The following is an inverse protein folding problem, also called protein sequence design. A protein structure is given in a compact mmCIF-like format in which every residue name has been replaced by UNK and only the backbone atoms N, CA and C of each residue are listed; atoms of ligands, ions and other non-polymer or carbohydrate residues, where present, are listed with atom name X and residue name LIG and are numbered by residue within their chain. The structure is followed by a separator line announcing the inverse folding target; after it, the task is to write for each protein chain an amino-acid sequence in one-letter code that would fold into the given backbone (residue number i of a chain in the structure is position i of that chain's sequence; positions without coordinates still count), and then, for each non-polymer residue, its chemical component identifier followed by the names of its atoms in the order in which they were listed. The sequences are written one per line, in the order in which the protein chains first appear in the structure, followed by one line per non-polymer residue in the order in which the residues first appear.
data_IF_951565864708
#
_entry.id   IF_951565864708
#
_cell.length_a   1.000
_cell.length_b   1.000
_cell.length_c   1.000
_cell.angle_alpha   90.00
_cell.angle_beta   90.00
_cell.angle_gamma   90.00
#
_symmetry.space_group_name_H-M   'P 1'
#
loop_
_entity.id
_entity.type
_entity.pdbx_description
1 polymer ?
#
# COMPACT_ATOMS: atom_id res chain seq x y z
N UNK A 1 -0.25 20.64 -0.59
CA UNK A 1 0.51 19.56 -0.03
C UNK A 1 -0.23 18.31 -0.63
N UNK A 2 -0.24 17.35 -1.31
CA UNK A 2 -0.72 16.05 -1.43
C UNK A 2 -0.60 15.18 -0.60
N UNK A 3 -1.45 15.00 0.57
CA UNK A 3 -1.85 13.86 1.67
C UNK A 3 -1.08 13.27 0.96
N UNK A 4 0.12 12.36 1.73
CA UNK A 4 0.88 11.23 1.23
C UNK A 4 0.27 10.35 2.54
N UNK A 5 -0.51 9.59 2.11
CA UNK A 5 -1.07 8.86 3.86
C UNK A 5 -0.17 7.46 3.98
N UNK A 6 0.91 7.00 3.31
CA UNK A 6 1.43 6.01 3.79
C UNK A 6 3.15 6.76 4.22
N UNK A 7 3.30 8.27 4.25
CA UNK A 7 4.73 8.97 4.35
C UNK A 7 5.33 8.38 5.49
N UNK A 8 4.58 8.85 6.34
CA UNK A 8 5.09 8.82 7.66
C UNK A 8 5.41 7.07 8.39
N UNK A 9 4.57 6.15 7.55
CA UNK A 9 5.16 4.51 8.06
C UNK A 9 5.82 3.86 7.24
N UNK A 10 6.38 4.48 5.80
CA UNK A 10 7.54 4.56 5.15
C UNK A 10 8.86 5.15 5.73
N UNK A 11 8.92 6.44 6.54
CA UNK A 11 9.67 6.82 6.91
C UNK A 11 9.99 6.15 8.44
N UNK A 12 9.40 6.00 9.24
CA UNK A 12 9.66 4.38 10.10
C UNK A 12 10.03 3.36 9.84
N UNK A 13 10.07 2.79 8.71
CA UNK A 13 10.99 1.87 8.50
C UNK A 13 11.84 1.79 7.91
N UNK A 14 12.57 3.03 7.33
CA UNK A 14 13.59 3.47 6.65
C UNK A 14 14.43 4.16 7.93
N UNK A 15 14.13 4.86 8.87
CA UNK A 15 14.72 5.27 10.37
C UNK A 15 14.95 3.76 11.23
N UNK A 16 14.41 2.45 11.54
CA UNK A 16 14.49 1.85 11.79
C UNK A 16 15.82 0.94 11.03
N UNK A 17 16.02 1.29 9.84
CA UNK A 17 16.87 0.44 9.15
C UNK A 17 18.09 1.65 9.36
N UNK A 18 17.95 2.71 9.53
CA UNK A 18 19.31 3.30 9.87
C UNK A 18 19.90 3.12 10.77
N UNK A 19 18.91 2.98 12.08
CA UNK A 19 19.42 2.71 13.05
C UNK A 19 20.03 1.16 13.58
N UNK A 20 19.92 0.44 12.93
CA UNK A 20 20.12 -1.11 12.49
C UNK A 20 21.67 -1.25 12.05
N UNK A 21 21.24 -0.46 10.52
CA UNK A 21 23.09 0.12 10.10
C UNK A 21 23.88 0.76 10.64
N UNK A 22 23.76 1.53 11.85
CA UNK A 22 24.70 2.76 12.37
C UNK A 22 24.98 3.40 11.54
N UNK A 23 25.66 4.38 12.48
CA UNK A 23 25.80 5.64 11.80
C UNK A 23 26.99 6.20 10.93
N UNK A 24 28.08 5.47 11.04
CA UNK A 24 29.04 5.11 10.32
C UNK A 24 28.58 4.51 8.63
N UNK A 25 28.19 3.84 8.48
CA UNK A 25 27.52 3.18 7.31
C UNK A 25 26.49 4.20 6.69
N UNK A 26 25.70 4.64 7.67
CA UNK A 26 24.49 5.52 7.01
C UNK A 26 25.52 7.12 6.50
N UNK A 27 26.64 7.42 6.97
CA UNK A 27 27.36 8.80 6.29
C UNK A 27 27.67 8.45 5.27
N UNK A 28 28.77 7.21 5.61
CA UNK A 28 28.53 6.45 4.14
C UNK A 28 27.37 6.92 3.06
N UNK A 29 26.31 6.05 3.31
CA UNK A 29 25.59 5.98 2.09
C UNK A 29 25.25 7.58 2.01
N UNK A 30 24.85 8.16 2.88
CA UNK A 30 24.12 9.57 2.32
C UNK A 30 22.58 9.68 2.69
N UNK A 31 22.10 10.67 2.82
CA UNK A 31 20.41 10.23 3.00
C UNK A 31 19.71 10.34 1.69
N UNK A 32 20.54 11.19 0.62
CA UNK A 32 19.77 10.78 -0.61
C UNK A 32 18.89 9.12 -1.12
N UNK A 33 19.86 8.40 -1.20
CA UNK A 33 19.56 6.77 -0.87
C UNK A 33 17.96 6.39 -0.35
N UNK A 34 18.26 7.06 1.28
CA UNK A 34 17.26 6.71 2.32
C UNK A 34 16.07 7.77 1.95
N UNK A 35 15.92 8.78 1.49
CA UNK A 35 15.13 9.43 0.82
C UNK A 35 13.93 8.49 -0.28
N UNK A 36 14.87 8.35 -1.28
CA UNK A 36 14.72 6.80 -2.63
C UNK A 36 13.69 5.97 -1.65
N UNK A 37 14.21 5.22 -1.12
CA UNK A 37 13.60 3.88 -0.45
C UNK A 37 12.65 4.51 0.51
N UNK A 38 12.36 5.71 1.31
CA UNK A 38 11.17 5.76 1.89
C UNK A 38 9.86 6.01 0.90
N UNK A 39 10.08 6.63 -0.62
CA UNK A 39 9.40 6.78 -2.06
C UNK A 39 9.18 5.18 -2.26
N UNK A 40 10.01 4.15 -2.37
CA UNK A 40 9.76 3.42 -2.97
C UNK A 40 8.90 2.30 -1.80
N UNK A 41 9.01 2.50 -0.54
CA UNK A 41 8.10 2.01 0.26
C UNK A 41 6.76 1.91 0.03
N UNK A 42 6.88 3.71 0.19
CA UNK A 42 5.22 4.26 0.05
C UNK A 42 4.68 4.04 -1.25
N UNK A 43 5.17 4.00 -2.44
CA UNK A 43 4.71 3.29 -3.64
C UNK A 43 4.15 1.49 -3.39
N UNK A 44 5.03 0.72 -2.73
CA UNK A 44 4.95 -0.46 -3.05
C UNK A 44 3.49 -0.69 -1.75
N UNK A 45 3.25 0.04 -0.52
CA UNK A 45 2.02 -0.06 0.28
C UNK A 45 1.31 0.73 -0.51
N UNK A 46 0.83 1.89 -1.01
CA UNK A 46 -0.10 2.44 -1.94
C UNK A 46 -0.30 1.07 -3.20
N UNK A 47 0.21 0.52 -3.79
CA UNK A 47 0.21 -0.71 -4.66
C UNK A 47 -0.90 -1.49 -4.16
N UNK A 48 -0.29 -2.24 -3.26
CA UNK A 48 -0.57 -3.19 -2.24
C UNK A 48 -2.23 -3.13 -1.74
N UNK A 49 -2.02 -1.52 -1.57
CA UNK A 49 -3.92 -1.31 -0.80
C UNK A 49 -4.49 -0.86 -1.82
N UNK A 50 -4.60 -0.63 -3.24
CA UNK A 50 -5.09 -0.32 -4.82
C UNK A 50 -5.32 -2.00 -4.57
N UNK A 51 -4.45 -2.93 -5.02
CA UNK A 51 -4.89 -4.11 -5.40
C UNK A 51 -5.94 -4.85 -4.39
N UNK A 52 -5.92 -4.46 -3.14
CA UNK A 52 -6.83 -5.05 -1.96
C UNK A 52 -8.23 -4.60 -2.47
N UNK A 53 -8.39 -3.11 -2.50
CA UNK A 53 -9.53 -2.38 -3.24
C UNK A 53 -10.06 -2.69 -4.17
N UNK A 54 -9.25 -3.01 -5.71
CA UNK A 54 -9.81 -3.49 -6.65
C UNK A 54 -10.49 -4.99 -6.09
N UNK A 55 -9.87 -6.03 -6.11
CA UNK A 55 -10.06 -7.40 -5.27
C UNK A 55 -11.41 -7.37 -4.73
N UNK A 56 -11.52 -6.50 -3.44
CA UNK A 56 -13.17 -6.05 -2.73
C UNK A 56 -13.51 -5.51 -3.86
N UNK A 57 -13.37 -4.71 -4.81
CA UNK A 57 -14.78 -4.02 -5.38
C UNK A 57 -15.36 -5.41 -6.77
N UNK A 58 -14.21 -6.11 -6.97
CA UNK A 58 -14.54 -7.53 -7.85
C UNK A 58 -15.57 -8.24 -7.12
N UNK A 59 -15.19 -8.89 -5.41
CA UNK A 59 -16.05 -9.74 -4.54
C UNK A 59 -17.24 -9.21 -4.64
N UNK A 60 -17.51 -7.55 -4.80
CA UNK A 60 -18.97 -6.68 -4.38
C UNK A 60 -20.22 -6.87 -5.80
N UNK A 61 -18.83 -7.31 -6.69
CA UNK A 61 -19.50 -6.83 -8.15
C UNK A 61 -20.28 -8.30 -8.52
N UNK A 62 -19.76 -9.18 -8.20
CA UNK A 62 -19.51 -10.56 -8.08
C UNK A 62 -21.06 -11.17 -7.19
N UNK A 63 -20.91 -10.33 -5.94
CA UNK A 63 -22.32 -10.72 -5.22
C UNK A 63 -23.53 -9.87 -5.71
N UNK A 64 -23.38 -8.68 -6.16
CA UNK A 64 -24.51 -8.06 -6.70
C UNK A 64 -25.04 -9.18 -7.76
N UNK A 65 -24.45 -9.43 -8.95
CA UNK A 65 -24.69 -10.63 -10.22
C UNK A 65 -25.64 -11.60 -9.64
N UNK A 66 -24.56 -12.39 -8.32
CA UNK A 66 -24.93 -13.58 -8.14
C UNK A 66 -26.81 -13.30 -7.35
N UNK A 67 -26.77 -12.08 -6.80
CA UNK A 67 -28.20 -11.49 -5.91
C UNK A 67 -28.79 -11.12 -7.08
N UNK A 68 -28.60 -10.27 -8.24
CA UNK A 68 -29.71 -10.18 -9.38
C UNK A 68 -30.09 -11.63 -9.84
N UNK A 69 -29.47 -12.77 -10.13
CA UNK A 69 -29.59 -14.00 -10.73
C UNK A 69 -30.77 -14.86 -9.63
N UNK A 70 -30.60 -14.83 -8.13
CA UNK A 70 -31.26 -15.10 -7.13
C UNK A 70 -32.54 -14.71 -7.35
N UNK A 71 -33.12 -13.51 -7.38
CA UNK A 71 -34.34 -12.73 -7.65
C UNK A 71 -34.64 -12.65 -9.04
N UNK A 72 -34.42 -13.28 -9.87
CA UNK A 72 -34.59 -13.26 -11.18
C UNK A 72 -35.28 -14.82 -11.60
N UNK A 73 -34.82 -16.12 -10.70
CA UNK A 73 -35.08 -17.43 -9.97
C UNK A 73 -36.27 -17.51 -9.26
N UNK A 74 -36.76 -16.37 -8.68
CA UNK A 74 -37.95 -16.18 -7.10
C UNK A 74 -39.34 -15.71 -8.22
N UNK A 75 -39.25 -15.27 -9.55
CA UNK A 75 -40.49 -14.96 -10.44
C UNK A 75 -40.58 -16.26 -11.37
N UNK A 76 -40.32 -17.54 -11.16
CA UNK A 76 -40.77 -18.15 -11.91
C UNK A 76 -41.65 -19.40 -10.72
#
# INVERSE_FOLDING_TARGET
MQDRPHHKHAEKIVQQFRTELGEELCQKIGDYPFGTLSILIESAINTSVMAAVEETIKDFDEALARSRTRARGLHK
#
